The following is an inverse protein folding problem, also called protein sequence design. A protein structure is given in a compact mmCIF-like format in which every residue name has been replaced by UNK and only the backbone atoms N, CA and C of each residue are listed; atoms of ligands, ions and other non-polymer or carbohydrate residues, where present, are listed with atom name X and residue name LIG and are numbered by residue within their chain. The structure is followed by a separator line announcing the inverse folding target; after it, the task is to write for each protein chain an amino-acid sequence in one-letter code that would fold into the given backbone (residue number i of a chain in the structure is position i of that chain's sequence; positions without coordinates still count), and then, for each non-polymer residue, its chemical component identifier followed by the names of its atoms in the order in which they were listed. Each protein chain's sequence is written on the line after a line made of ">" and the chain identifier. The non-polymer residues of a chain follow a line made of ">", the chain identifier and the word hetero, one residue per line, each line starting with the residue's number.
data_IF_878051562450
#
_entry.id   IF_878051562450
#
_cell.length_a   1.000
_cell.length_b   1.000
_cell.length_c   1.000
_cell.angle_alpha   90.00
_cell.angle_beta   90.00
_cell.angle_gamma   90.00
#
_symmetry.space_group_name_H-M   'P 1'
#
loop_
_entity.id
_entity.type
_entity.pdbx_description
1 polymer ?
#
# COMPACT_ATOMS: atom_id res chain seq x y z
N UNK A 1 11.36 1.16 1.39
CA UNK A 1 10.25 -0.49 1.59
C UNK A 1 11.11 -1.62 1.19
N UNK A 2 10.69 -2.73 1.56
CA UNK A 2 11.86 -3.91 1.12
C UNK A 2 11.09 -5.31 0.39
N UNK A 3 9.52 -5.21 0.89
CA UNK A 3 8.74 -5.98 -0.36
C UNK A 3 7.89 -5.53 -0.47
N UNK A 4 7.16 -5.75 -1.90
CA UNK A 4 5.45 -5.13 -2.35
C UNK A 4 4.82 -6.66 -3.49
N UNK A 5 3.47 -6.58 -2.83
CA UNK A 5 2.62 -7.63 -2.91
C UNK A 5 0.94 -6.88 -3.24
N UNK A 6 0.73 -7.68 -4.58
CA UNK A 6 -0.63 -7.18 -4.92
C UNK A 6 -1.83 -8.36 -5.18
N UNK A 7 -2.98 -8.28 -4.65
CA UNK A 7 -4.21 -8.99 -4.84
C UNK A 7 -5.68 -7.75 -5.29
N UNK A 8 -5.60 -8.93 -6.89
CA UNK A 8 -6.57 -8.05 -7.76
C UNK A 8 -6.53 -6.49 -8.18
N UNK A 9 -4.92 -6.43 -8.62
CA UNK A 9 -4.59 -5.08 -8.91
C UNK A 9 -3.92 -5.13 -10.34
N UNK A 10 -5.03 -4.48 -11.23
CA UNK A 10 -4.97 -4.63 -12.74
C UNK A 10 -4.57 -5.82 -13.47
N UNK A 11 -3.77 -6.09 -14.04
CA UNK A 11 -2.94 -7.49 -14.32
C UNK A 11 -2.86 -8.58 -13.47
N UNK A 12 -2.48 -8.25 -12.29
CA UNK A 12 -2.46 -9.23 -11.33
C UNK A 12 -3.62 -9.75 -10.53
N UNK A 13 -3.77 -11.36 -10.66
CA UNK A 13 -5.09 -11.90 -9.57
C UNK A 13 -4.45 -12.11 -8.73
N UNK A 14 -2.88 -12.01 -8.10
CA UNK A 14 -2.13 -12.19 -7.24
C UNK A 14 -0.50 -12.36 -7.33
N UNK A 15 -0.32 -11.24 -6.72
CA UNK A 15 1.33 -11.11 -6.87
C UNK A 15 1.74 -11.35 -5.32
N UNK A 16 2.66 -11.83 -4.58
CA UNK A 16 3.04 -12.47 -3.73
C UNK A 16 4.03 -11.72 -3.64
N UNK A 17 4.50 -11.48 -2.05
CA UNK A 17 5.26 -10.01 -1.63
C UNK A 17 6.56 -10.37 -2.44
N UNK A 18 7.41 -9.73 -3.37
CA UNK A 18 8.45 -9.47 -3.59
C UNK A 18 9.43 -8.63 -3.28
N UNK A 19 10.82 -9.02 -3.22
CA UNK A 19 11.85 -9.05 -2.47
C UNK A 19 12.05 -7.25 -3.70
N UNK A 20 12.53 -5.72 -2.41
CA UNK A 20 13.29 -5.21 -3.51
C UNK A 20 14.33 -4.22 -2.92
N UNK A 21 15.18 -4.44 -3.76
CA UNK A 21 16.88 -4.07 -3.17
C UNK A 21 16.87 -2.94 -3.23
N UNK A 22 17.99 -2.09 -3.26
CA UNK A 22 18.49 -0.97 -3.37
C UNK A 22 18.27 -0.63 -4.64
N UNK A 23 18.90 -1.25 -5.35
CA UNK A 23 18.36 -1.90 -6.89
C UNK A 23 18.14 -2.76 -7.78
N UNK A 24 16.64 -2.96 -8.24
CA UNK A 24 15.94 -3.66 -9.09
C UNK A 24 15.28 -3.53 -10.14
N UNK A 25 15.97 -4.47 -11.00
CA UNK A 25 15.64 -4.28 -12.35
C UNK A 25 14.49 -5.56 -12.64
N UNK A 26 13.33 -5.25 -13.80
CA UNK A 26 12.27 -5.93 -13.63
C UNK A 26 12.85 -6.18 -15.16
N UNK A 27 12.89 -7.70 -15.70
CA UNK A 27 12.76 -8.20 -16.87
C UNK A 27 11.85 -8.84 -17.28
N UNK A 28 11.25 -9.51 -18.74
CA UNK A 28 10.23 -10.03 -18.80
C UNK A 28 9.96 -9.28 -20.47
N UNK A 29 8.83 -10.09 -20.74
CA UNK A 29 7.83 -9.89 -22.25
C UNK A 29 7.35 -8.37 -21.79
N UNK A 30 7.13 -8.15 -23.25
CA UNK A 30 6.21 -6.65 -22.88
C UNK A 30 4.95 -7.84 -22.70
N UNK A 31 4.40 -6.77 -22.07
CA UNK A 31 2.71 -6.85 -21.22
C UNK A 31 3.34 -7.95 -20.06
N UNK A 32 4.36 -8.29 -19.21
CA UNK A 32 4.63 -9.25 -18.49
C UNK A 32 4.02 -8.53 -17.00
N UNK A 33 3.89 -7.73 -17.09
CA UNK A 33 3.32 -6.57 -16.01
C UNK A 33 4.47 -5.19 -15.09
N UNK A 34 5.28 -5.26 -15.52
CA UNK A 34 6.50 -5.16 -15.26
C UNK A 34 6.20 -3.16 -14.89
N UNK A 35 5.11 -2.67 -15.32
CA UNK A 35 5.01 -1.12 -15.53
C UNK A 35 3.81 -1.15 -14.46
N UNK A 36 3.36 -2.13 -14.39
CA UNK A 36 1.96 -2.54 -13.43
C UNK A 36 2.52 -2.48 -11.85
N UNK A 37 3.71 -2.93 -12.25
CA UNK A 37 4.34 -3.38 -10.42
C UNK A 37 5.01 -1.95 -10.25
N UNK A 38 5.49 -1.29 -10.57
CA UNK A 38 6.02 -0.04 -10.82
C UNK A 38 4.92 0.80 -10.10
N UNK A 39 3.81 1.02 -11.35
CA UNK A 39 2.80 1.90 -11.00
C UNK A 39 2.54 1.74 -9.37
N UNK A 40 1.99 0.50 -9.01
CA UNK A 40 1.43 -0.06 -8.00
C UNK A 40 2.46 0.19 -7.01
N UNK A 41 3.49 0.53 -6.82
CA UNK A 41 4.91 0.61 -6.22
C UNK A 41 4.35 2.53 -5.47
N UNK A 42 4.51 3.15 -6.34
CA UNK A 42 4.63 4.49 -6.77
C UNK A 42 3.21 4.68 -5.81
N UNK A 43 2.13 4.25 -6.19
CA UNK A 43 0.62 4.45 -5.80
C UNK A 43 0.67 4.20 -4.53
N UNK A 44 1.01 3.30 -3.92
CA UNK A 44 1.11 2.85 -2.50
C UNK A 44 1.92 3.74 -1.56
N UNK A 45 3.22 4.32 -2.05
CA UNK A 45 3.83 5.43 -2.02
C UNK A 45 3.63 6.75 -1.66
N UNK A 46 2.94 6.93 -2.75
CA UNK A 46 1.92 8.17 -2.27
C UNK A 46 0.91 8.38 -1.07
N UNK A 47 -0.10 7.09 -1.62
CA UNK A 47 -1.22 6.82 -0.47
C UNK A 47 -0.49 7.06 1.31
N UNK A 48 0.37 6.26 1.15
CA UNK A 48 0.77 6.34 2.09
C UNK A 48 1.73 7.83 2.93
N UNK A 49 1.73 8.40 2.16
CA UNK A 49 2.15 9.63 2.29
C UNK A 49 1.17 10.62 2.66
N UNK A 50 0.04 11.06 2.35
CA UNK A 50 -0.37 10.94 2.35
C UNK A 50 -1.63 11.01 3.63
N UNK A 51 -1.45 9.28 4.19
CA UNK A 51 -2.11 8.81 5.25
C UNK A 51 -1.47 9.50 6.50
N UNK A 52 -2.43 10.91 6.90
CA UNK A 52 -1.98 11.51 8.62
C UNK A 52 -2.80 10.15 8.79
N UNK A 53 -2.21 9.47 9.69
CA UNK A 53 -2.26 8.70 10.99
C UNK A 53 -1.76 9.55 12.02
N UNK A 54 -3.43 10.03 13.22
CA UNK A 54 -2.74 11.19 13.66
C UNK A 54 -2.93 12.24 13.46
N UNK A 55 -3.31 13.10 14.06
CA UNK A 55 -3.66 14.96 14.08
C UNK A 55 -5.52 14.99 13.88
N UNK A 56 -5.57 16.47 14.27
CA UNK A 56 -7.01 16.83 14.24
C UNK A 56 -8.47 16.36 13.52
N UNK A 57 -8.25 15.13 12.32
CA UNK A 57 -8.99 14.22 11.85
C UNK A 57 -9.86 13.44 12.72
N UNK A 58 -11.23 13.35 12.96
CA UNK A 58 -11.75 12.69 13.96
C UNK A 58 -11.25 11.23 13.35
N UNK A 59 -10.67 10.02 14.25
CA UNK A 59 -10.58 8.88 13.97
C UNK A 59 -11.62 8.03 13.29
N UNK A 60 -12.71 8.67 13.20
CA UNK A 60 -14.24 7.88 12.30
C UNK A 60 -14.46 8.28 10.84
N UNK A 61 -13.79 8.89 10.10
CA UNK A 61 -13.60 9.50 8.65
C UNK A 61 -12.78 7.93 8.00
N UNK A 62 -13.64 7.67 7.56
CA UNK A 62 -13.14 6.34 6.60
C UNK A 62 -12.09 6.84 5.57
N UNK A 63 -10.78 6.56 6.00
CA UNK A 63 -9.69 6.85 5.11
C UNK A 63 -9.53 6.28 3.41
N UNK A 64 -9.61 7.66 2.44
CA UNK A 64 -9.68 7.06 1.36
C UNK A 64 -8.22 6.74 0.36
N UNK A 65 -8.34 6.25 -0.15
CA UNK A 65 -7.39 5.82 -0.94
C UNK A 65 -7.05 6.06 -2.51
N UNK A 66 -6.35 6.78 -3.07
CA UNK A 66 -6.73 7.73 -4.63
C UNK A 66 -6.02 6.90 -5.75
N UNK A 67 -6.41 7.05 -7.02
CA UNK A 67 -5.99 6.02 -7.33
C UNK A 67 -5.73 7.10 -8.72
N UNK A 68 -5.90 8.73 -8.71
CA UNK A 68 -5.68 9.82 -9.96
C UNK A 68 -4.56 9.88 -9.68
N UNK A 69 -3.95 10.80 -10.75
CA UNK A 69 -2.59 11.34 -10.49
C UNK A 69 -2.50 12.25 -8.93
N UNK A 70 -1.25 12.20 -8.43
CA UNK A 70 -0.34 13.13 -7.58
C UNK A 70 0.36 13.99 -8.13
N UNK A 71 0.56 14.57 -6.82
CA UNK A 71 1.76 15.85 -7.62
C UNK A 71 2.73 16.04 -8.13
N UNK A 72 3.07 14.30 -7.99
CA UNK A 72 4.42 13.73 -8.09
C UNK A 72 4.30 13.02 -9.85
N UNK A 73 2.93 12.41 -9.97
CA UNK A 73 3.33 10.97 -11.07
C UNK A 73 1.88 11.00 -11.75
N UNK A 74 1.60 10.94 -12.85
CA UNK A 74 0.18 10.99 -13.14
C UNK A 74 0.70 9.35 -13.72
N UNK A 75 0.65 8.64 -12.89
CA UNK A 75 0.36 6.89 -13.07
C UNK A 75 -0.29 6.68 -14.25
N UNK A 76 -1.44 7.09 -14.79
CA UNK A 76 -2.40 6.87 -16.06
C UNK A 76 -2.89 5.37 -15.45
N UNK A 77 -3.48 5.37 -13.73
CA UNK A 77 -4.33 4.55 -13.70
C UNK A 77 -5.90 4.81 -13.65
N UNK A 78 -6.36 6.26 -12.86
CA UNK A 78 -7.09 7.43 -12.62
C UNK A 78 -8.33 6.82 -12.02
N UNK A 79 -8.59 5.44 -12.03
CA UNK A 79 -10.01 5.08 -10.72
C UNK A 79 -9.90 3.54 -10.38
N UNK A 80 -11.16 3.43 -9.74
CA UNK A 80 -10.80 2.00 -9.09
C UNK A 80 -10.93 1.03 -9.88
N UNK A 81 -12.27 1.06 -10.79
CA UNK A 81 -12.78 0.16 -11.04
C UNK A 81 -11.38 -0.19 -12.68
N UNK A 82 -10.51 1.01 -13.05
CA UNK A 82 -9.13 0.82 -14.10
C UNK A 82 -8.16 -0.18 -13.29
N UNK A 83 -7.90 0.01 -11.75
CA UNK A 83 -7.26 -0.77 -11.00
C UNK A 83 -7.43 -1.95 -10.56
N UNK A 84 -8.95 -2.14 -10.67
CA UNK A 84 -9.08 -3.44 -10.23
C UNK A 84 -8.98 -4.47 -11.10
N UNK A 85 -8.33 -5.72 -10.67
CA UNK A 85 -8.43 -6.66 -11.93
C UNK A 85 -9.64 -7.35 -12.22
N UNK A 86 -9.85 -7.49 -13.82
CA UNK A 86 -11.12 -7.45 -14.37
C UNK A 86 -11.48 -8.96 -14.04
N UNK A 87 -10.94 -9.73 -13.53
CA UNK A 87 -11.62 -11.43 -13.39
C UNK A 87 -11.70 -11.40 -11.87
N UNK A 88 -11.87 -10.06 -11.20
CA UNK A 88 -11.52 -10.09 -9.72
C UNK A 88 -13.08 -10.48 -8.79
N UNK A 89 -13.19 -11.66 -8.44
CA UNK A 89 -14.73 -12.21 -7.02
C UNK A 89 -14.84 -11.53 -6.51
N UNK A 90 -14.31 -10.24 -5.91
CA UNK A 90 -14.77 -9.26 -5.05
C UNK A 90 -14.19 -7.63 -5.91
N UNK A 91 -15.02 -7.02 -5.20
CA UNK A 91 -14.50 -5.45 -5.59
C UNK A 91 -13.62 -5.12 -4.74
N UNK A 92 -12.60 -5.70 -4.52
CA UNK A 92 -11.57 -4.78 -3.65
C UNK A 92 -9.65 -5.68 -4.05
N UNK A 93 -9.35 -4.22 -3.59
CA UNK A 93 -7.94 -4.69 -4.10
C UNK A 93 -6.98 -4.42 -2.94
N UNK A 94 -5.79 -5.77 -2.59
CA UNK A 94 -5.16 -5.39 -1.62
C UNK A 94 -3.57 -5.15 -2.15
N UNK A 95 -2.76 -4.52 -0.75
CA UNK A 95 -1.47 -3.87 -1.16
C UNK A 95 -0.76 -4.38 0.13
N UNK A 96 0.04 -5.89 -0.18
CA UNK A 96 0.93 -5.64 0.75
C UNK A 96 1.87 -5.32 0.93
N UNK A 97 2.82 -4.39 1.81
CA UNK A 97 4.27 -4.01 2.32
C UNK A 97 4.68 -4.38 3.16
N UNK A 98 6.21 -4.70 2.84
CA UNK A 98 6.96 -4.78 4.22
C UNK A 98 8.27 -3.68 4.33
N UNK A 99 8.60 -3.78 5.35
CA UNK A 99 9.35 -2.09 5.60
C UNK A 99 10.16 -2.54 7.12
N UNK A 100 11.99 -2.90 6.53
CA UNK A 100 13.04 -2.45 7.61
C UNK A 100 13.18 -1.59 7.55
N UNK A 101 13.37 -0.98 8.81
CA UNK A 101 14.31 0.11 9.02
C UNK A 101 14.79 0.48 10.04
N UNK A 102 15.99 0.82 9.94
CA UNK A 102 16.56 1.67 11.83
C UNK A 102 15.65 2.28 11.79
N UNK A 103 15.14 2.20 13.04
CA UNK A 103 14.42 3.57 14.34
C UNK A 103 15.73 4.49 14.68
N UNK A 104 15.67 5.60 15.08
CA UNK A 104 15.91 6.06 16.83
C UNK A 104 14.83 6.33 17.31
N UNK A 105 14.87 5.83 18.45
CA UNK A 105 14.29 6.24 19.68
C UNK A 105 14.40 7.05 20.63
N UNK A 106 13.61 7.45 21.09
CA UNK A 106 14.37 8.30 22.63
C UNK A 106 13.45 7.19 23.87
N UNK A 107 13.98 6.88 24.62
CA UNK A 107 13.11 7.09 26.38
C UNK A 107 12.86 8.47 26.92
N UNK A 108 11.70 7.92 27.92
CA UNK A 108 11.73 9.08 29.07
C UNK A 108 12.11 10.17 29.32
N UNK A 109 13.37 9.28 29.77
CA UNK A 109 14.47 10.07 30.17
C UNK A 109 15.45 10.61 29.33
N UNK A 110 15.26 10.72 27.44
CA UNK A 110 15.97 11.61 26.89
C UNK A 110 17.24 10.53 26.19
N UNK A 111 17.23 9.62 26.72
CA UNK A 111 18.14 8.92 26.05
C UNK A 111 17.87 8.48 24.57
N UNK A 112 18.87 8.36 23.49
CA UNK A 112 18.35 8.27 22.24
C UNK A 112 19.23 6.47 21.76
N UNK A 113 18.47 5.63 21.42
CA UNK A 113 18.83 4.17 21.10
C UNK A 113 18.54 3.70 19.81
N UNK A 114 18.95 2.80 19.19
CA UNK A 114 19.11 2.46 17.50
C UNK A 114 17.99 0.77 17.91
N UNK A 115 17.00 0.84 16.79
CA UNK A 115 16.06 0.07 16.96
C UNK A 115 15.76 -0.75 15.72
N UNK A 116 15.97 -1.79 15.27
CA UNK A 116 15.49 -2.03 14.07
C UNK A 116 14.25 -2.24 13.85
N UNK A 117 12.98 -2.04 12.78
CA UNK A 117 12.13 -1.98 13.01
C UNK A 117 11.78 -2.72 11.86
N UNK A 118 10.69 -3.80 11.64
CA UNK A 118 10.41 -4.64 11.00
C UNK A 118 8.76 -4.80 10.93
N UNK A 119 8.11 -3.77 9.86
CA UNK A 119 7.13 -3.69 9.62
C UNK A 119 6.30 -4.77 8.45
N UNK A 120 4.94 -5.88 8.84
CA UNK A 120 4.41 -5.80 7.30
C UNK A 120 3.00 -4.78 7.79
N UNK A 121 2.61 -4.72 6.60
CA UNK A 121 1.25 -3.79 6.53
C UNK A 121 0.10 -4.02 4.96
N UNK A 122 -0.58 -4.80 5.60
CA UNK A 122 -1.64 -4.84 4.40
C UNK A 122 -3.02 -3.91 4.59
N UNK A 123 -3.42 -3.31 3.42
CA UNK A 123 -4.23 -2.46 3.34
C UNK A 123 -5.00 -3.16 2.20
N UNK A 124 -6.46 -2.84 2.50
CA UNK A 124 -7.76 -3.64 1.50
C UNK A 124 -8.24 -1.87 1.06
N UNK A 125 -9.00 -2.47 0.49
CA UNK A 125 -9.22 -0.95 -0.64
C UNK A 125 -10.34 -1.30 -1.36
N UNK A 126 -11.71 -1.32 -0.98
CA UNK A 126 -12.57 -1.16 -1.63
C UNK A 126 -13.31 0.13 -2.43
N UNK A 127 -14.34 -0.29 -3.50
CA UNK A 127 -15.02 0.64 -4.48
C UNK A 127 -16.06 0.28 -5.30
N UNK A 128 -16.68 1.21 -6.38
CA UNK A 128 -17.26 0.54 -7.11
C UNK A 128 -16.91 0.70 -8.37
N UNK A 129 -16.55 -0.87 -8.87
CA UNK A 129 -16.17 -0.99 -10.42
C UNK A 129 -16.40 -0.08 -11.83
N UNK A 130 -18.25 0.00 -11.68
CA UNK A 130 -19.23 0.64 -12.12
C UNK A 130 -19.37 1.97 -12.24
N UNK A 131 -18.50 2.73 -11.16
CA UNK A 131 -18.02 4.20 -11.69
C UNK A 131 -16.77 4.95 -11.93
N UNK A 132 -16.66 5.67 -12.38
CA UNK A 132 -15.23 6.67 -12.30
C UNK A 132 -14.97 7.47 -11.91
N UNK A 133 -14.91 6.61 -10.36
CA UNK A 133 -14.50 7.03 -8.68
C UNK A 133 -12.86 7.19 -9.06
N UNK A 134 -12.42 8.20 -8.79
CA UNK A 134 -10.93 8.05 -8.62
C UNK A 134 -10.24 7.97 -7.33
N UNK A 135 -10.70 7.71 -5.74
CA UNK A 135 -10.85 7.28 -5.05
C UNK A 135 -11.55 5.95 -4.76
N UNK A 136 -11.34 5.02 -3.56
CA UNK A 136 -11.65 4.27 -2.94
C UNK A 136 -11.69 4.12 -1.41
N UNK A 137 -12.51 3.14 -0.86
CA UNK A 137 -12.43 3.25 0.51
C UNK A 137 -11.49 2.64 1.38
N UNK A 138 -10.56 2.75 2.16
CA UNK A 138 -9.89 1.93 2.78
C UNK A 138 -10.83 1.16 3.49
N UNK A 139 -10.95 -0.19 3.59
CA UNK A 139 -11.76 -1.03 4.18
C UNK A 139 -10.87 -1.79 5.37
N UNK A 140 -9.76 -1.97 5.23
CA UNK A 140 -8.94 -2.72 6.07
C UNK A 140 -7.63 -2.26 6.36
N UNK A 141 -7.08 -2.10 7.79
CA UNK A 141 -5.74 -1.97 7.97
C UNK A 141 -4.76 -2.73 8.50
N UNK A 142 -4.21 -3.66 8.07
CA UNK A 142 -3.38 -5.23 9.00
C UNK A 142 -2.23 -4.14 9.52
N UNK A 143 -1.19 -3.74 10.42
CA UNK A 143 -0.21 -3.98 10.75
C UNK A 143 0.17 -5.31 11.89
N UNK A 144 1.57 -5.42 11.23
CA UNK A 144 2.57 -6.44 12.16
C UNK A 144 3.89 -5.71 12.27
N UNK A 145 4.27 -5.91 14.04
CA UNK A 145 5.89 -6.00 14.33
C UNK A 145 5.96 -7.32 14.55
N UNK A 146 6.88 -7.35 13.14
CA UNK A 146 7.58 -9.05 13.16
C UNK A 146 8.57 -9.38 14.09
N UNK A 147 9.20 -8.04 14.36
CA UNK A 147 10.13 -8.09 15.60
C UNK A 147 9.53 -9.01 16.85
N UNK A 148 8.27 -8.34 17.01
CA UNK A 148 7.47 -8.10 18.93
C UNK A 148 6.38 -9.27 18.51
N UNK A 149 5.94 -9.33 17.58
CA UNK A 149 4.23 -10.30 17.32
C UNK A 149 3.65 -9.68 17.36
N UNK A 150 3.32 -8.01 17.26
CA UNK A 150 2.64 -7.54 17.56
C UNK A 150 1.51 -7.07 16.58
N UNK A 151 0.38 -7.48 16.50
CA UNK A 151 -0.99 -6.95 15.25
C UNK A 151 -1.82 -5.85 15.76
N UNK A 152 -2.02 -5.11 14.47
CA UNK A 152 -2.93 -4.23 14.49
C UNK A 152 -4.06 -4.67 13.44
N UNK A 153 -5.02 -4.84 13.61
CA UNK A 153 -5.93 -4.69 12.57
C UNK A 153 -6.89 -4.10 12.42
N UNK A 154 -7.47 -3.11 11.54
CA UNK A 154 -8.20 -2.09 11.61
C UNK A 154 -9.32 -2.27 10.38
N UNK A 155 -10.42 -2.35 10.88
CA UNK A 155 -11.46 -2.56 10.26
C UNK A 155 -12.57 -1.84 10.13
N UNK A 156 -13.11 -0.91 9.19
CA UNK A 156 -13.72 -0.28 9.30
C UNK A 156 -15.41 0.23 7.74
#
# INVERSE_FOLDING_TARGET
>A
MNQIGFKNFRRFKELQPKDLGDITILVGANNAGKSTLVKGLLLILDNLRTLKIGGDSPIFQQPEFRFDANDYHDLGIGTFGRALFNKASKDMISFAVRLTRDLNLMDDSGNTFKRKADFSILIGVTGDKSTDQTTGTISRIWVSDNNRGIKFDFDY
#
